data_IF_717134106871
#
_entry.id   IF_717134106871
#
_cell.length_a   1.000
_cell.length_b   1.000
_cell.length_c   1.000
_cell.angle_alpha   90.00
_cell.angle_beta   90.00
_cell.angle_gamma   90.00
#
_symmetry.space_group_name_H-M   'P 1'
#
loop_
_entity.id
_entity.type
_entity.pdbx_description
1 polymer ?
#
# COMPACT_ATOMS: atom_id res chain seq x y z
N UNK A 1 30.68 -4.70 2.03
CA UNK A 1 30.74 -3.82 2.92
C UNK A 1 30.86 -2.04 2.98
N UNK A 2 31.57 -1.57 1.82
CA UNK A 2 31.75 -0.68 1.64
C UNK A 2 30.52 0.39 1.30
N UNK A 3 29.81 -0.43 0.23
CA UNK A 3 28.77 0.08 0.09
C UNK A 3 27.41 -0.22 0.58
N UNK A 4 27.71 -0.24 1.67
CA UNK A 4 26.37 -0.32 2.97
C UNK A 4 25.89 -1.46 3.01
N UNK A 5 25.75 -2.40 1.70
CA UNK A 5 24.46 -3.79 1.20
C UNK A 5 24.94 -4.82 2.24
N UNK A 6 25.85 -5.11 2.84
CA UNK A 6 25.99 -6.42 3.25
C UNK A 6 26.61 -5.84 5.06
N UNK A 7 26.70 -6.71 6.12
CA UNK A 7 27.49 -6.58 7.30
C UNK A 7 28.24 -7.81 7.28
N UNK A 8 29.69 -7.98 8.20
CA UNK A 8 30.06 -9.06 8.36
C UNK A 8 30.68 -8.94 9.46
N UNK A 9 30.34 -10.32 9.93
CA UNK A 9 30.86 -10.84 11.66
C UNK A 9 31.90 -11.78 11.35
N UNK A 10 32.91 -11.66 12.60
CA UNK A 10 33.96 -12.97 12.71
C UNK A 10 33.03 -13.71 13.54
N UNK A 11 33.04 -15.04 13.47
CA UNK A 11 32.89 -15.87 14.60
C UNK A 11 33.94 -16.72 14.72
N UNK A 12 34.31 -17.28 15.88
CA UNK A 12 35.10 -18.24 16.79
C UNK A 12 34.57 -19.32 15.88
N UNK A 13 35.57 -19.71 14.77
CA UNK A 13 35.47 -21.50 14.47
C UNK A 13 36.18 -22.73 15.00
N UNK A 14 36.33 -23.86 14.85
CA UNK A 14 37.05 -24.90 15.54
C UNK A 14 38.06 -24.36 14.97
N UNK A 15 38.77 -24.24 13.76
CA UNK A 15 39.84 -23.96 13.32
C UNK A 15 39.96 -22.90 12.64
N UNK A 16 40.56 -21.86 13.28
CA UNK A 16 40.22 -20.13 13.04
C UNK A 16 38.73 -19.59 12.92
N UNK A 17 38.96 -18.28 12.40
CA UNK A 17 37.23 -17.35 12.36
C UNK A 17 36.72 -17.92 11.01
N UNK A 18 35.43 -17.52 11.06
CA UNK A 18 34.72 -18.03 10.52
C UNK A 18 34.36 -16.38 9.70
N UNK A 19 33.66 -15.97 8.14
CA UNK A 19 33.16 -14.92 8.20
C UNK A 19 31.46 -15.17 8.17
N UNK A 20 30.34 -14.61 8.82
CA UNK A 20 29.14 -14.54 8.78
C UNK A 20 28.81 -13.52 7.69
N UNK A 21 28.55 -13.46 6.83
CA UNK A 21 27.80 -12.30 6.05
C UNK A 21 26.39 -12.37 5.80
N UNK A 22 25.70 -11.08 6.46
CA UNK A 22 24.06 -10.81 6.57
C UNK A 22 23.98 -9.63 6.09
N UNK A 23 22.54 -10.05 5.02
CA UNK A 23 21.99 -8.75 4.24
C UNK A 23 21.62 -7.42 5.23
N UNK A 24 21.94 -6.45 4.39
CA UNK A 24 21.95 -5.51 5.49
C UNK A 24 20.66 -4.69 5.28
N UNK A 25 20.27 -4.67 3.64
CA UNK A 25 19.11 -4.01 3.66
C UNK A 25 18.42 -5.02 3.12
N UNK A 26 16.91 -4.70 2.65
CA UNK A 26 15.60 -5.57 2.29
C UNK A 26 15.44 -5.54 0.70
N UNK A 27 15.23 -4.21 0.77
CA UNK A 27 15.50 -3.82 -0.87
C UNK A 27 16.61 -2.76 -1.46
N UNK A 28 17.27 -3.30 -2.71
CA UNK A 28 18.20 -2.15 -3.53
C UNK A 28 17.20 -1.40 -5.19
N UNK A 29 16.53 -0.72 -5.02
CA UNK A 29 16.40 0.21 -6.54
C UNK A 29 17.49 0.77 -6.77
N UNK A 30 17.75 0.19 -8.02
CA UNK A 30 18.35 0.87 -9.56
C UNK A 30 17.76 1.57 -10.55
N UNK A 31 18.00 2.98 -10.28
CA UNK A 31 17.44 3.81 -11.50
C UNK A 31 18.96 3.91 -12.50
N UNK A 32 18.47 3.33 -13.44
CA UNK A 32 19.22 3.27 -14.77
C UNK A 32 18.98 4.46 -16.05
N UNK A 33 17.77 5.28 -15.49
CA UNK A 33 18.00 6.62 -16.43
C UNK A 33 19.00 7.59 -16.47
N UNK A 34 19.12 7.36 -17.90
CA UNK A 34 20.22 8.67 -17.66
C UNK A 34 19.87 10.12 -16.85
N UNK A 35 20.76 10.12 -16.39
CA UNK A 35 20.58 11.86 -15.41
C UNK A 35 20.41 12.92 -16.60
N UNK A 36 19.35 13.10 -17.18
CA UNK A 36 18.70 14.52 -17.42
C UNK A 36 18.82 15.73 -16.35
N UNK A 37 19.83 16.38 -16.38
CA UNK A 37 19.76 17.62 -15.68
C UNK A 37 18.59 17.88 -14.66
N UNK A 38 17.27 18.10 -15.60
CA UNK A 38 16.16 18.62 -14.66
C UNK A 38 15.72 17.56 -13.44
N UNK A 39 16.79 18.26 -12.26
CA UNK A 39 16.19 17.56 -11.24
C UNK A 39 14.88 18.08 -10.81
N UNK A 40 13.94 16.90 -11.07
CA UNK A 40 12.52 17.44 -10.70
C UNK A 40 12.13 16.99 -9.17
N UNK A 41 11.70 18.39 -8.44
CA UNK A 41 11.10 18.07 -7.30
C UNK A 41 9.95 16.69 -7.10
N UNK A 42 9.93 16.60 -5.66
CA UNK A 42 8.88 15.16 -5.44
C UNK A 42 8.84 16.19 -3.89
N UNK A 43 7.22 16.01 -3.97
CA UNK A 43 6.08 16.51 -2.68
C UNK A 43 6.23 14.56 -2.71
N UNK A 44 5.92 14.05 -1.12
CA UNK A 44 5.74 13.15 -0.61
C UNK A 44 4.87 12.95 0.33
N UNK A 45 3.70 12.44 0.53
CA UNK A 45 2.76 12.50 1.78
C UNK A 45 2.28 11.01 1.83
N UNK A 46 2.54 10.63 3.20
CA UNK A 46 2.44 9.41 4.08
C UNK A 46 1.03 9.22 4.40
N UNK A 47 0.00 8.36 4.90
CA UNK A 47 -1.30 8.15 5.14
C UNK A 47 -1.11 7.32 5.73
N UNK A 48 -1.66 6.74 7.34
CA UNK A 48 -2.25 6.04 7.94
C UNK A 48 -2.81 5.21 7.78
N UNK A 49 -3.44 4.15 7.28
CA UNK A 49 -4.70 3.20 6.66
C UNK A 49 -5.51 3.18 7.19
N UNK A 50 -5.66 3.82 8.71
CA UNK A 50 -6.99 4.44 9.65
C UNK A 50 -7.64 5.95 9.57
N UNK A 51 -6.64 6.45 8.66
CA UNK A 51 -7.03 7.85 8.30
C UNK A 51 -7.80 8.29 7.27
N UNK A 52 -8.59 7.17 6.89
CA UNK A 52 -9.60 7.72 5.56
C UNK A 52 -10.35 8.20 6.53
N UNK A 53 -10.61 9.37 5.05
CA UNK A 53 -11.93 10.20 5.41
C UNK A 53 -13.46 10.12 4.72
N UNK A 54 -13.59 8.73 4.38
CA UNK A 54 -14.90 8.15 3.78
C UNK A 54 -14.80 6.45 3.80
N UNK A 55 -15.79 5.84 3.72
CA UNK A 55 -15.27 4.02 3.80
C UNK A 55 -16.98 4.47 3.36
N UNK A 56 -16.99 2.81 2.81
CA UNK A 56 -18.18 1.84 2.91
C UNK A 56 -17.77 0.59 2.63
N UNK A 57 -18.06 -0.27 3.97
CA UNK A 57 -17.42 -1.55 4.12
C UNK A 57 -18.67 -3.02 4.41
N UNK A 58 -18.16 -3.92 3.90
CA UNK A 58 -18.99 -5.29 4.19
C UNK A 58 -18.26 -5.95 5.27
N UNK A 59 -18.90 -7.07 6.27
CA UNK A 59 -18.22 -8.17 6.93
C UNK A 59 -18.18 -9.02 5.74
N UNK A 60 -16.72 -10.00 5.60
CA UNK A 60 -15.60 -9.80 7.17
C UNK A 60 -15.12 -8.59 6.75
N UNK A 61 -14.97 -7.85 7.98
CA UNK A 61 -14.56 -6.83 7.96
C UNK A 61 -13.79 -6.01 9.66
N UNK A 62 -12.89 -5.37 9.46
CA UNK A 62 -12.46 -4.63 11.31
C UNK A 62 -11.06 -3.89 10.77
N UNK A 63 -10.78 -3.48 11.56
CA UNK A 63 -9.27 -2.47 12.30
C UNK A 63 -8.25 -3.29 13.30
N UNK A 64 -7.29 -3.49 12.91
CA UNK A 64 -6.42 -4.03 13.69
C UNK A 64 -5.32 -2.71 14.14
N UNK A 65 -4.88 -2.94 15.27
CA UNK A 65 -4.02 -1.46 15.78
C UNK A 65 -2.68 -2.43 16.46
N UNK A 66 -1.52 -1.97 16.91
CA UNK A 66 -0.36 -2.64 17.54
C UNK A 66 -1.05 -2.99 18.90
N UNK A 67 -1.84 -2.29 19.33
CA UNK A 67 -2.44 -2.82 20.75
C UNK A 67 -3.92 -4.12 20.03
N UNK A 68 -4.56 -4.01 19.60
CA UNK A 68 -5.19 -5.26 19.13
C UNK A 68 -6.44 -4.38 18.59
N UNK A 69 -7.00 -5.29 18.26
CA UNK A 69 -8.76 -5.24 17.49
C UNK A 69 -9.12 -3.58 17.74
N UNK A 70 -9.64 -3.29 16.70
CA UNK A 70 -10.71 -1.86 16.97
C UNK A 70 -12.04 -1.87 17.01
N UNK A 71 -12.73 -1.91 18.07
CA UNK A 71 -14.19 -2.07 17.64
C UNK A 71 -14.30 -3.38 18.05
N UNK A 72 -15.40 -4.09 17.53
CA UNK A 72 -15.70 -5.09 17.01
C UNK A 72 -15.34 -5.91 15.98
N UNK A 73 -14.94 -7.14 15.45
CA UNK A 73 -14.75 -7.08 13.85
C UNK A 73 -15.98 -7.71 13.41
N UNK A 74 -16.08 -7.71 12.02
CA UNK A 74 -17.67 -7.96 11.30
C UNK A 74 -18.91 -6.97 11.56
N UNK A 75 -18.24 -5.70 11.85
CA UNK A 75 -19.41 -4.78 12.62
C UNK A 75 -18.87 -2.81 12.14
N UNK A 76 -19.29 -2.83 10.64
CA UNK A 76 -19.21 -1.96 10.63
C UNK A 76 -19.17 -0.36 11.00
N UNK A 77 -19.79 -0.20 12.24
CA UNK A 77 -20.02 1.32 12.80
C UNK A 77 -18.34 1.24 13.68
N UNK A 78 -17.68 0.20 13.48
CA UNK A 78 -16.44 -0.08 14.11
C UNK A 78 -15.33 0.85 13.56
N UNK A 79 -15.60 0.98 12.15
CA UNK A 79 -14.91 2.24 11.06
C UNK A 79 -15.12 2.95 11.20
N UNK A 80 -16.29 3.47 11.96
CA UNK A 80 -16.49 5.00 12.56
C UNK A 80 -16.09 5.56 13.89
N UNK A 81 -15.37 5.00 14.55
CA UNK A 81 -14.94 4.78 16.38
C UNK A 81 -13.56 6.05 15.80
N UNK A 82 -13.44 6.80 16.85
CA UNK A 82 -12.73 7.77 16.85
C UNK A 82 -11.28 7.11 16.62
N UNK A 83 -11.46 6.14 17.64
CA UNK A 83 -9.68 4.76 17.66
C UNK A 83 -9.58 4.53 16.09
N UNK A 84 -10.32 4.48 15.17
CA UNK A 84 -9.75 3.78 14.10
C UNK A 84 -8.49 4.94 13.27
N UNK A 85 -8.32 5.67 14.02
CA UNK A 85 -7.26 6.33 13.48
C UNK A 85 -5.63 6.02 13.85
N UNK A 86 -6.00 5.38 14.76
CA UNK A 86 -4.57 4.07 15.21
C UNK A 86 -4.21 2.71 14.39
N UNK A 87 -5.48 2.48 13.08
CA UNK A 87 -5.21 1.55 12.86
C UNK A 87 -4.07 0.83 11.74
N UNK A 88 -3.80 -0.06 11.70
CA UNK A 88 -2.17 -0.07 11.15
C UNK A 88 -2.22 -1.03 10.07
N UNK A 89 -3.91 -1.69 10.20
CA UNK A 89 -4.21 -2.86 9.25
C UNK A 89 -5.97 -3.21 9.18
N UNK A 90 -6.10 -3.13 8.41
CA UNK A 90 -7.78 -2.74 7.97
C UNK A 90 -8.38 -3.96 6.78
N UNK A 91 -9.03 -4.79 6.77
CA UNK A 91 -10.09 -5.65 6.24
C UNK A 91 -11.51 -5.55 5.74
N UNK A 92 -12.32 -5.57 5.18
CA UNK A 92 -13.46 -5.98 4.29
C UNK A 92 -13.36 -6.84 2.99
N UNK A 93 -14.91 -7.68 2.90
CA UNK A 93 -14.92 -8.16 1.67
C UNK A 93 -15.55 -7.52 0.61
N UNK A 94 -16.21 -6.00 0.85
CA UNK A 94 -16.61 -5.32 -0.41
C UNK A 94 -16.33 -4.00 0.21
N UNK A 95 -16.73 -3.03 -0.98
CA UNK A 95 -16.63 -1.79 -1.22
C UNK A 95 -14.91 -1.04 -0.91
N UNK A 96 -15.30 0.28 -0.47
CA UNK A 96 -13.69 1.02 -0.61
C UNK A 96 -13.76 1.58 0.93
N UNK A 97 -12.77 2.56 0.89
CA UNK A 97 -11.87 3.61 1.83
C UNK A 97 -11.46 4.78 0.68
N UNK A 98 -11.57 5.39 1.24
CA UNK A 98 -10.95 6.85 0.24
C UNK A 98 -10.51 8.08 1.67
N UNK A 99 -9.38 8.48 1.15
CA UNK A 99 -8.16 9.20 1.98
C UNK A 99 -8.17 10.51 0.67
N UNK A 100 -8.02 11.59 1.88
CA UNK A 100 -7.83 12.83 1.36
C UNK A 100 -5.87 13.64 1.88
N UNK A 101 -5.33 13.40 0.91
CA UNK A 101 -3.82 13.33 0.79
C UNK A 101 -3.47 15.34 0.89
N UNK A 102 -2.82 15.76 1.63
CA UNK A 102 -2.58 17.08 1.31
C UNK A 102 -1.86 17.44 -0.18
N UNK A 103 -1.83 18.64 -0.69
CA UNK A 103 -1.35 18.40 -2.00
C UNK A 103 -0.31 19.80 -1.68
N UNK A 104 0.76 19.53 -1.12
CA UNK A 104 2.15 20.50 -1.13
C UNK A 104 2.64 20.73 -2.28
N UNK A 105 2.24 20.42 -3.65
CA UNK A 105 2.92 20.94 -5.01
C UNK A 105 2.54 23.05 -5.02
N UNK A 106 3.43 23.41 -5.02
CA UNK A 106 3.31 25.26 -5.24
C UNK A 106 2.69 25.10 -6.53
N UNK A 107 1.70 26.25 -6.46
CA UNK A 107 0.34 26.12 -7.38
C UNK A 107 1.09 26.90 -8.57
N UNK A 108 2.34 27.38 -8.65
CA UNK A 108 2.80 27.58 -9.99
C UNK A 108 3.32 26.64 -10.73
N UNK A 109 3.15 25.44 -9.49
CA UNK A 109 4.13 24.46 -10.84
C UNK A 109 2.74 23.13 -11.18
N UNK A 110 3.55 22.47 -12.36
CA UNK A 110 2.53 21.60 -12.73
C UNK A 110 3.54 20.34 -12.57
N UNK A 111 2.27 18.90 -12.03
CA UNK A 111 2.29 17.71 -11.70
C UNK A 111 2.69 16.80 -13.16
N UNK A 112 4.06 16.47 -13.19
CA UNK A 112 4.48 15.17 -14.55
C UNK A 112 4.06 14.25 -13.93
N UNK A 113 3.96 13.36 -12.81
CA UNK A 113 3.73 12.06 -12.42
C UNK A 113 3.07 12.28 -11.12
N UNK A 114 2.11 11.22 -10.73
CA UNK A 114 1.45 10.81 -9.29
C UNK A 114 1.79 9.70 -9.49
N UNK A 115 2.03 9.02 -7.93
CA UNK A 115 2.45 7.58 -7.77
C UNK A 115 1.77 7.40 -6.36
N UNK A 116 1.14 6.01 -5.93
CA UNK A 116 0.08 6.14 -4.80
C UNK A 116 0.66 4.26 -4.76
N UNK A 117 1.50 4.58 -3.31
CA UNK A 117 2.27 2.83 -3.15
C UNK A 117 1.31 2.53 -1.77
N UNK A 118 1.04 1.10 -1.91
CA UNK A 118 0.46 0.72 -0.73
C UNK A 118 0.81 -1.18 -0.67
N UNK A 119 0.85 -1.82 0.42
CA UNK A 119 0.90 -3.21 0.08
C UNK A 119 -0.45 -3.61 0.87
N UNK A 120 -0.94 -4.66 -0.45
CA UNK A 120 -2.49 -5.04 -0.27
C UNK A 120 -2.74 -6.28 -0.87
N UNK A 121 -3.74 -7.00 -0.14
CA UNK A 121 -4.09 -8.29 -0.71
C UNK A 121 -5.57 -8.55 -0.62
N UNK A 122 -6.39 -9.83 -1.17
CA UNK A 122 -7.66 -9.92 -1.35
C UNK A 122 -8.15 -10.10 0.10
N UNK A 123 -9.76 -10.00 0.45
CA UNK A 123 -9.87 -10.53 1.99
C UNK A 123 -10.92 -11.74 1.74
N UNK A 124 -10.67 -13.07 2.27
CA UNK A 124 -11.36 -13.87 2.88
C UNK A 124 -11.57 -14.05 4.07
N UNK A 125 -12.55 -14.97 4.70
CA UNK A 125 -12.54 -15.23 6.11
C UNK A 125 -11.18 -16.56 6.02
N UNK A 126 -10.69 -16.42 7.26
CA UNK A 126 -9.22 -16.70 7.45
C UNK A 126 -8.34 -16.57 6.52
N UNK A 127 -7.93 -16.86 5.69
CA UNK A 127 -7.03 -16.82 3.93
C UNK A 127 -7.44 -17.73 3.26
N UNK A 128 -7.07 -17.32 2.02
CA UNK A 128 -7.21 -18.38 0.58
C UNK A 128 -6.42 -18.05 -0.20
N UNK A 129 -5.72 -18.00 -0.75
CA UNK A 129 -3.94 -18.15 -1.22
C UNK A 129 -5.10 -18.12 -2.85
N UNK A 130 -5.87 -18.95 -3.55
CA UNK A 130 -6.35 -18.84 -4.82
C UNK A 130 -7.87 -17.86 -4.37
N UNK A 131 -7.83 -16.88 -3.52
CA UNK A 131 -9.14 -15.92 -3.42
C UNK A 131 -9.26 -14.34 -4.17
N UNK A 132 -9.57 -14.35 -5.50
CA UNK A 132 -8.97 -13.32 -6.64
C UNK A 132 -10.11 -12.07 -6.18
N UNK A 133 -9.72 -11.02 -6.19
CA UNK A 133 -10.01 -9.68 -5.92
C UNK A 133 -9.95 -8.60 -6.91
N UNK A 134 -10.34 -7.79 -7.28
CA UNK A 134 -10.64 -6.82 -8.18
C UNK A 134 -10.36 -5.97 -7.82
N UNK A 135 -9.44 -4.68 -7.33
CA UNK A 135 -9.33 -3.87 -6.71
C UNK A 135 -8.75 -3.07 -7.89
N UNK A 136 -9.42 -2.03 -7.00
CA UNK A 136 -9.64 -0.49 -8.18
C UNK A 136 -8.78 0.74 -7.13
N UNK A 137 -8.03 1.45 -8.05
CA UNK A 137 -7.46 2.75 -7.50
C UNK A 137 -8.16 4.22 -8.35
N UNK A 138 -8.98 4.67 -7.35
CA UNK A 138 -9.59 6.06 -7.80
C UNK A 138 -8.82 7.28 -7.44
N UNK A 139 -8.28 8.26 -8.29
CA UNK A 139 -8.22 9.32 -8.19
C UNK A 139 -8.76 10.80 -8.58
N UNK A 140 -8.67 11.56 -7.43
CA UNK A 140 -10.08 12.54 -7.63
C UNK A 140 -11.45 12.09 -8.40
N UNK A 141 -11.76 11.25 -8.24
CA UNK A 141 -12.82 10.21 -8.41
C UNK A 141 -12.81 9.56 -10.25
N UNK A 142 -11.86 9.38 -10.41
CA UNK A 142 -11.19 9.00 -11.77
C UNK A 142 -10.47 7.85 -11.41
N UNK A 143 -11.02 6.38 -12.47
CA UNK A 143 -10.61 4.90 -12.57
C UNK A 143 -9.14 5.37 -12.96
N UNK A 144 -8.45 5.07 -12.38
CA UNK A 144 -6.77 5.01 -13.16
C UNK A 144 -6.49 3.37 -12.96
N UNK A 145 -7.81 2.15 -12.99
CA UNK A 145 -7.61 0.76 -13.27
C UNK A 145 -7.64 -0.09 -12.41
N UNK A 146 -7.69 -1.04 -12.39
CA UNK A 146 -7.68 -2.14 -11.44
C UNK A 146 -6.71 -3.16 -11.53
N UNK A 147 -6.41 -3.64 -10.52
CA UNK A 147 -5.96 -5.01 -10.29
C UNK A 147 -6.47 -6.31 -9.53
N UNK A 148 -6.22 -6.92 -10.64
CA UNK A 148 -6.98 -8.53 -10.07
C UNK A 148 -5.87 -9.38 -9.30
N UNK A 149 -5.76 -9.29 -7.61
CA UNK A 149 -5.39 -9.65 -6.54
C UNK A 149 -5.51 -11.22 -6.53
N UNK A 150 -4.49 -12.33 -6.77
CA UNK A 150 -4.80 -13.25 -7.16
C UNK A 150 -5.52 -14.44 -5.72
N UNK A 151 -5.07 -13.50 -4.67
CA UNK A 151 -5.41 -14.30 -2.97
C UNK A 151 -5.26 -13.31 -2.02
N UNK A 152 -5.56 -14.21 -1.01
CA UNK A 152 -5.73 -13.72 0.39
C UNK A 152 -4.32 -14.69 0.94
N UNK A 153 -3.22 -14.15 1.40
CA UNK A 153 -2.21 -14.51 1.73
C UNK A 153 -1.98 -15.02 3.63
N UNK A 154 -1.66 -16.19 4.30
CA UNK A 154 -2.07 -16.41 5.05
C UNK A 154 -0.89 -16.92 5.24
N UNK A 155 -0.50 -18.44 4.34
CA UNK A 155 0.47 -19.82 4.82
C UNK A 155 1.78 -19.40 5.36
N UNK A 156 2.06 -18.61 5.55
CA UNK A 156 3.59 -17.72 6.21
C UNK A 156 2.86 -16.69 7.12
N UNK A 157 3.77 -16.47 7.93
CA UNK A 157 3.49 -15.39 9.43
C UNK A 157 4.05 -13.99 7.70
N UNK A 158 3.86 -12.44 8.24
CA UNK A 158 4.18 -11.77 8.15
C UNK A 158 5.53 -11.23 8.55
N UNK A 159 5.92 -10.32 7.82
CA UNK A 159 7.43 -10.23 9.06
C UNK A 159 6.87 -9.16 9.63
N UNK A 160 5.89 -8.40 9.70
CA UNK A 160 5.65 -7.39 10.66
C UNK A 160 4.54 -7.57 11.38
N UNK A 161 3.76 -8.51 10.96
CA UNK A 161 2.46 -8.92 12.03
C UNK A 161 2.59 -9.25 13.46
N UNK A 162 2.02 -8.49 14.18
CA UNK A 162 2.17 -8.87 15.71
C UNK A 162 2.07 -10.28 16.27
N UNK A 163 3.00 -10.69 17.33
CA UNK A 163 2.71 -11.83 17.67
C UNK A 163 1.55 -12.61 17.76
N UNK A 164 0.46 -11.72 18.42
CA UNK A 164 -0.89 -12.26 18.90
C UNK A 164 -1.82 -12.41 18.02
N UNK A 165 -1.75 -11.78 16.53
CA UNK A 165 -2.00 -12.19 15.37
C UNK A 165 -2.17 -13.28 14.96
N UNK A 166 -3.41 -13.88 14.79
CA UNK A 166 -4.03 -15.50 14.94
C UNK A 166 -3.02 -15.70 13.66
N UNK A 167 -2.70 -16.89 14.15
CA UNK A 167 -1.56 -18.36 12.74
C UNK A 167 -3.03 -18.37 12.29
N UNK A 168 -3.47 -18.48 10.77
CA UNK A 168 -4.29 -19.36 9.90
C UNK A 168 -5.78 -17.97 9.48
N UNK A 169 -4.85 -16.80 9.75
CA UNK A 169 -5.84 -15.50 9.25
C UNK A 169 -4.96 -14.71 8.02
N UNK A 170 -4.98 -13.55 7.37
CA UNK A 170 -4.42 -12.83 6.44
C UNK A 170 -3.02 -12.59 7.20
N UNK A 171 -1.73 -12.34 6.82
CA UNK A 171 -0.30 -12.56 7.07
C UNK A 171 -0.10 -11.02 6.65
N UNK A 172 -0.02 -11.11 5.21
CA UNK A 172 1.10 -10.51 4.32
C UNK A 172 0.30 -9.97 3.01
N UNK A 173 0.44 -9.15 2.56
CA UNK A 173 -0.14 -8.31 1.03
C UNK A 173 1.02 -8.68 -0.40
N UNK A 174 1.18 -7.64 -0.92
CA UNK A 174 1.80 -7.87 -2.20
C UNK A 174 1.92 -6.03 -2.31
N UNK A 175 2.98 -5.65 -2.28
CA UNK A 175 3.64 -3.84 -2.23
C UNK A 175 2.76 -3.81 -4.21
N UNK A 176 1.60 -2.56 -4.06
CA UNK A 176 1.40 -2.05 -5.01
C UNK A 176 2.12 -0.61 -5.68
N UNK A 177 2.29 -0.39 -6.40
CA UNK A 177 2.54 1.14 -7.02
C UNK A 177 1.79 1.16 -8.15
N UNK A 178 0.56 1.87 -8.04
CA UNK A 178 -0.31 2.98 -9.06
C UNK A 178 0.63 4.14 -9.88
N UNK A 179 0.96 4.23 -11.08
CA UNK A 179 1.99 5.60 -11.55
C UNK A 179 1.32 5.99 -12.75
N UNK A 180 0.64 7.36 -12.26
CA UNK A 180 -0.18 7.89 -13.12
C UNK A 180 0.86 9.16 -13.99
N UNK A 181 1.18 9.20 -15.20
CA UNK A 181 2.23 9.82 -16.19
C UNK A 181 1.17 10.54 -17.19
N UNK A 182 2.44 11.55 -18.03
CA UNK A 182 1.56 12.18 -19.40
C UNK A 182 0.61 11.03 -20.41
N UNK A 183 1.80 9.10 -20.47
CA UNK A 183 0.81 9.11 -21.17
C UNK A 183 0.07 7.50 -21.07
N UNK A 184 -0.60 7.59 -19.60
CA UNK A 184 -1.31 6.83 -19.49
C UNK A 184 -0.70 6.34 -17.79
N UNK A 185 -1.79 5.31 -17.21
CA UNK A 185 -1.36 4.71 -15.32
C UNK A 185 -0.90 3.26 -15.89
N UNK A 186 0.17 3.36 -14.91
CA UNK A 186 0.88 1.88 -14.51
C UNK A 186 0.74 2.00 -13.51
N UNK A 187 0.73 0.06 -13.68
CA UNK A 187 0.75 -0.77 -12.37
C UNK A 187 1.92 -1.56 -11.97
N UNK A 188 2.80 -1.03 -11.17
CA UNK A 188 4.46 -1.35 -10.53
C UNK A 188 5.17 -1.69 -12.09
N UNK A 189 4.78 -0.86 -13.00
CA UNK A 189 5.70 -0.42 -14.51
C UNK A 189 4.57 -1.56 -15.78
N UNK A 190 3.42 -1.94 -15.40
CA UNK A 190 3.18 -2.49 -16.24
C UNK A 190 1.74 -1.39 -16.70
N UNK A 191 1.60 -1.22 -18.48
CA UNK A 191 0.71 -0.05 -18.85
C UNK A 191 -0.92 -0.69 -18.25
N UNK A 192 -1.71 -0.11 -17.61
CA UNK A 192 -3.31 -0.46 -17.14
C UNK A 192 -4.09 0.24 -17.84
N UNK A 193 -4.18 1.36 -17.81
CA UNK A 193 -5.32 2.52 -18.19
C UNK A 193 -4.80 3.81 -19.38
N UNK A 194 -5.63 4.08 -19.84
CA UNK A 194 -5.44 5.35 -21.11
C UNK A 194 -5.40 6.75 -19.81
N UNK A 195 -5.52 6.31 -18.22
CA UNK A 195 -6.01 7.66 -17.76
C UNK A 195 -4.57 8.72 -17.50
N UNK A 196 -4.28 9.39 -17.54
CA UNK A 196 -2.78 10.37 -17.79
C UNK A 196 -3.47 11.42 -16.72
N UNK A 197 -1.97 12.20 -16.19
CA UNK A 197 -1.94 12.71 -14.99
C UNK A 197 -2.76 14.24 -15.55
N UNK A 198 -2.99 14.81 -16.35
CA UNK A 198 -3.66 15.82 -16.64
C UNK A 198 -5.49 15.76 -16.62
N UNK A 199 -5.76 14.24 -17.13
CA UNK A 199 -7.01 14.05 -16.73
C UNK A 199 -7.21 14.62 -14.92
N UNK A 200 -6.74 13.58 -13.79
CA UNK A 200 -6.55 14.16 -12.61
C UNK A 200 -7.34 15.40 -12.05
N UNK A 201 -6.63 16.14 -12.84
CA UNK A 201 -6.85 17.55 -11.88
C UNK A 201 -6.25 17.86 -11.00
N UNK A 202 -5.19 17.37 -10.10
CA UNK A 202 -4.62 17.04 -9.11
C UNK A 202 -4.44 18.29 -8.37
N UNK A 203 -3.70 19.69 -9.33
CA UNK A 203 -3.95 21.02 -8.88
C UNK A 203 -5.08 21.53 -8.64
N UNK A 204 -6.25 21.09 -8.48
CA UNK A 204 -7.51 22.27 -8.76
C UNK A 204 -7.76 22.15 -6.65
N UNK A 205 -7.44 21.35 -5.81
CA UNK A 205 -7.53 21.26 -4.73
C UNK A 205 -6.64 21.35 -3.49
N UNK A 206 -6.48 21.89 -2.41
CA UNK A 206 -5.21 22.13 -1.78
C UNK A 206 -5.09 20.50 -0.97
N UNK A 207 -5.36 19.09 -1.99
CA UNK A 207 -5.51 17.88 -1.10
C UNK A 207 -6.23 16.85 -2.54
N UNK A 208 -5.30 15.49 -2.55
CA UNK A 208 -5.64 14.69 -3.95
C UNK A 208 -6.13 13.47 -2.84
N UNK A 209 -7.38 13.14 -3.80
CA UNK A 209 -8.48 12.21 -3.59
C UNK A 209 -7.99 10.78 -3.87
N UNK A 210 -8.13 9.91 -2.50
CA UNK A 210 -7.61 8.51 -3.26
C UNK A 210 -8.22 7.52 -2.31
N UNK A 211 -8.95 7.17 -3.94
CA UNK A 211 -10.24 5.61 -3.26
C UNK A 211 -9.47 4.45 -3.50
N UNK A 212 -9.38 3.37 -3.20
CA UNK A 212 -8.92 1.85 -2.82
C UNK A 212 -10.52 1.64 -2.47
N UNK A 213 -10.86 0.23 -3.55
CA UNK A 213 -11.61 -0.75 -3.24
C UNK A 213 -12.57 -1.61 -4.12
N UNK A 214 -13.80 -1.91 -4.08
CA UNK A 214 -14.08 -2.75 -5.17
C UNK A 214 -14.91 -1.97 -5.99
N UNK A 215 -15.01 -2.35 -7.48
CA UNK A 215 -16.38 -1.97 -8.12
C UNK A 215 -17.63 -2.73 -8.19
N UNK A 216 -18.28 -2.31 -7.89
CA UNK A 216 -19.93 -2.72 -8.10
C UNK A 216 -20.30 -3.73 -9.24
N UNK A 217 -19.35 -3.56 -10.14
CA UNK A 217 -19.43 -4.33 -11.57
C UNK A 217 -18.24 -5.38 -11.40
N UNK A 218 -17.15 -5.43 -10.55
CA UNK A 218 -16.07 -6.22 -10.69
C UNK A 218 -16.23 -7.61 -10.89
N UNK A 219 -15.81 -8.23 -12.07
CA UNK A 219 -15.83 -9.53 -11.73
C UNK A 219 -15.22 -10.58 -10.68
N UNK A 220 -14.33 -9.97 -9.75
CA UNK A 220 -14.02 -10.81 -9.11
C UNK A 220 -14.25 -9.87 -7.37
N UNK A 221 -15.20 -10.07 -7.12
CA UNK A 221 -15.75 -9.17 -5.42
C UNK A 221 -14.95 -10.01 -4.50
N UNK A 222 -13.70 -10.03 -4.37
CA UNK A 222 -13.24 -10.98 -2.80
C UNK A 222 -12.74 -9.84 -1.89
N UNK A 223 -13.15 -8.81 -1.90
CA UNK A 223 -12.69 -7.94 -0.61
C UNK A 223 -11.29 -7.19 -1.02
N UNK A 224 -10.38 -6.44 0.55
CA UNK A 224 -8.97 -6.16 0.23
C UNK A 224 -8.75 -6.13 1.71
N UNK A 225 -7.93 -6.41 2.09
CA UNK A 225 -6.92 -6.14 3.04
C UNK A 225 -5.74 -5.12 2.75
N UNK A 226 -5.86 -4.21 3.43
CA UNK A 226 -4.69 -3.36 3.55
C UNK A 226 -4.05 -2.89 4.78
N UNK A 227 -2.42 -2.52 4.21
CA UNK A 227 -1.60 -2.95 5.71
C UNK A 227 -0.49 -1.82 5.69
N UNK A 228 -0.63 -0.97 6.88
CA UNK A 228 0.21 -0.20 7.00
C UNK A 228 1.49 -0.04 8.01
N UNK A 229 2.05 0.57 8.56
CA UNK A 229 3.45 0.47 9.56
C UNK A 229 3.40 -0.59 10.45
N UNK A 230 4.40 -1.30 10.75
CA UNK A 230 3.71 -2.35 11.34
C UNK A 230 3.29 -3.97 11.44
N UNK A 231 2.79 -3.71 10.01
CA UNK A 231 2.07 -4.76 9.44
C UNK A 231 2.60 -5.29 7.93
N UNK A 232 2.26 -6.53 8.35
CA UNK A 232 2.19 -7.45 6.82
C UNK A 232 3.77 -7.25 6.44
N UNK A 233 4.13 -7.27 5.27
CA UNK A 233 5.58 -7.39 5.07
C UNK A 233 6.65 -6.19 4.30
N UNK A 234 6.29 -5.22 4.39
CA UNK A 234 6.77 -3.79 4.39
C UNK A 234 6.28 -2.65 5.40
N UNK A 235 7.16 -2.16 5.86
CA UNK A 235 6.80 -1.25 6.91
C UNK A 235 6.86 0.25 6.54
N UNK A 236 5.92 0.28 5.70
CA UNK A 236 5.11 1.70 5.49
C UNK A 236 3.45 1.55 5.32
N UNK A 237 3.13 3.16 6.02
CA UNK A 237 1.56 3.45 5.02
C UNK A 237 1.71 3.57 3.71
N UNK A 238 0.27 4.40 3.05
CA UNK A 238 -0.08 4.37 1.76
C UNK A 238 0.67 5.91 1.45
N UNK A 239 2.14 5.73 0.78
CA UNK A 239 2.53 6.53 0.13
C UNK A 239 1.98 6.84 -1.06
N UNK A 240 1.68 8.12 -1.03
CA UNK A 240 1.36 9.31 -2.36
C UNK A 240 2.76 10.32 -2.34
N UNK A 241 3.46 9.85 -3.90
CA UNK A 241 4.76 10.83 -4.77
C UNK A 241 3.75 11.57 -5.57
N UNK A 242 4.10 12.94 -5.67
CA UNK A 242 3.82 13.38 -6.87
C UNK A 242 5.18 14.71 -7.26
N UNK A 243 5.84 14.30 -8.18
CA UNK A 243 7.19 15.16 -9.44
C UNK A 243 6.48 16.27 -9.96
N UNK A 244 7.34 17.26 -9.90
CA UNK A 244 6.71 18.42 -10.84
C UNK A 244 7.85 19.49 -10.80
#
# INVERSE_FOLDING_TARGET
EQAGLVRMEEQPGTRGSTKLCTRKVDALTIHTTKRNLDVKEVFSAEMPVGAYSSCEVSPTCGLYSEEGSIGIDDREFSFYLPERIRAGFLWTSSGYVEYKFANGVPSECKVDRLSISMELCSEAPGYREDWKSDITVWINGIDCGTWTCPGDFGARRGRLMPSDWPIGSTQYGMLKTWEVRKDGTYLNGEYISDVSIDMLNVMEKPYVKVRIGNKEDARYVGGFNLFGKHFGDYDQDIILAMEY
#
